data_IF_413660159824
#
_entry.id   IF_413660159824
#
_cell.length_a   1.000
_cell.length_b   1.000
_cell.length_c   1.000
_cell.angle_alpha   90.00
_cell.angle_beta   90.00
_cell.angle_gamma   90.00
#
_symmetry.space_group_name_H-M   'P 1'
#
loop_
_entity.id
_entity.type
_entity.pdbx_description
1 polymer ?
#
# COMPACT_ATOMS: atom_id res chain seq x y z
N UNK A 1 -37.88 -3.12 8.49
CA UNK A 1 -36.72 -3.42 8.15
C UNK A 1 -35.60 -3.34 9.06
N UNK A 2 -35.46 -2.28 10.31
CA UNK A 2 -34.65 -2.36 11.34
C UNK A 2 -34.57 -3.61 12.35
N UNK A 3 -36.29 -4.40 12.98
CA UNK A 3 -36.14 -5.63 13.49
C UNK A 3 -35.32 -6.47 12.57
N UNK A 4 -35.52 -6.67 11.22
CA UNK A 4 -34.46 -7.58 10.13
C UNK A 4 -32.87 -7.18 10.29
N UNK A 5 -32.57 -6.06 10.79
CA UNK A 5 -31.22 -5.26 10.68
C UNK A 5 -30.55 -5.93 12.43
N UNK A 6 -31.56 -5.49 13.13
CA UNK A 6 -31.03 -6.11 15.12
C UNK A 6 -31.20 -7.68 14.75
N UNK A 7 -32.36 -8.71 14.08
CA UNK A 7 -31.97 -10.16 14.03
C UNK A 7 -31.01 -10.27 13.65
N UNK A 8 -30.13 -9.87 12.20
CA UNK A 8 -28.77 -9.87 11.35
C UNK A 8 -27.98 -9.81 12.57
N UNK A 9 -27.49 -9.11 12.97
CA UNK A 9 -26.57 -7.98 14.31
C UNK A 9 -26.62 -9.42 15.26
N UNK A 10 -27.90 -9.78 15.51
CA UNK A 10 -27.75 -10.52 17.16
C UNK A 10 -27.60 -12.32 16.57
N UNK A 11 -27.71 -12.51 15.11
CA UNK A 11 -27.29 -13.88 14.33
C UNK A 11 -28.08 -14.36 14.13
N UNK A 12 -29.18 -14.19 13.81
CA UNK A 12 -30.22 -14.61 13.26
C UNK A 12 -30.30 -15.14 11.72
N UNK A 13 -29.71 -16.18 11.56
CA UNK A 13 -29.46 -16.71 10.01
C UNK A 13 -30.27 -16.60 9.16
N UNK A 14 -31.71 -17.05 9.62
CA UNK A 14 -33.07 -16.77 8.66
C UNK A 14 -32.57 -15.51 7.85
N UNK A 15 -32.15 -14.40 8.44
CA UNK A 15 -32.44 -13.19 7.89
C UNK A 15 -30.92 -13.09 7.06
N UNK A 16 -29.83 -13.80 6.87
CA UNK A 16 -28.90 -13.63 6.14
C UNK A 16 -29.54 -13.84 4.74
N UNK A 17 -30.04 -14.63 4.32
CA UNK A 17 -30.59 -14.90 3.06
C UNK A 17 -31.38 -14.31 2.23
N UNK A 18 -32.04 -13.29 2.79
CA UNK A 18 -32.82 -11.91 2.14
C UNK A 18 -31.74 -11.04 2.26
N UNK A 19 -30.66 -10.98 3.11
CA UNK A 19 -29.40 -9.91 2.75
C UNK A 19 -28.53 -9.96 1.66
N UNK A 20 -27.95 -11.78 1.26
CA UNK A 20 -27.68 -12.10 0.59
C UNK A 20 -28.29 -11.47 -0.96
N UNK A 21 -29.11 -11.98 -0.74
CA UNK A 21 -30.15 -11.68 -2.06
C UNK A 21 -30.65 -10.02 -2.49
N UNK A 22 -30.61 -9.32 -1.44
CA UNK A 22 -30.44 -7.76 -1.85
C UNK A 22 -29.02 -7.29 -1.97
N UNK A 23 -28.19 -7.81 -1.82
CA UNK A 23 -26.74 -7.66 -1.84
C UNK A 23 -26.52 -7.96 -3.57
N UNK A 24 -26.85 -8.83 -4.04
CA UNK A 24 -26.56 -9.26 -5.21
C UNK A 24 -27.30 -8.54 -6.32
N UNK A 25 -29.12 -8.49 -5.68
CA UNK A 25 -29.72 -7.18 -6.48
C UNK A 25 -28.75 -5.60 -6.63
N UNK A 26 -28.37 -4.95 -5.43
CA UNK A 26 -27.66 -3.82 -5.72
C UNK A 26 -26.93 -3.90 -6.51
N UNK A 27 -25.66 -5.44 -6.38
CA UNK A 27 -24.37 -5.27 -7.37
C UNK A 27 -24.79 -5.51 -8.87
N UNK A 28 -25.87 -5.80 -8.95
CA UNK A 28 -26.34 -6.00 -10.25
C UNK A 28 -26.80 -4.65 -10.86
N UNK A 29 -27.55 -4.45 -10.40
CA UNK A 29 -28.64 -3.05 -10.50
C UNK A 29 -27.39 -1.55 -10.71
N UNK A 30 -26.32 -2.06 -10.20
CA UNK A 30 -25.33 -0.99 -10.00
C UNK A 30 -23.60 -1.43 -10.87
N UNK A 31 -23.81 -2.37 -11.75
CA UNK A 31 -23.22 -3.26 -12.50
C UNK A 31 -21.75 -3.45 -11.51
N UNK A 32 -21.82 -3.54 -10.60
CA UNK A 32 -20.38 -4.28 -9.35
C UNK A 32 -20.46 -5.30 -9.46
N UNK A 33 -21.17 -5.96 -9.91
CA UNK A 33 -21.28 -7.13 -9.80
C UNK A 33 -20.06 -8.36 -10.55
N UNK A 34 -20.08 -7.53 -11.99
CA UNK A 34 -19.27 -7.92 -12.98
C UNK A 34 -17.41 -7.50 -12.44
N UNK A 35 -17.37 -6.85 -11.75
CA UNK A 35 -16.28 -6.31 -11.13
C UNK A 35 -16.00 -7.64 -9.48
N UNK A 36 -17.17 -7.72 -8.80
CA UNK A 36 -16.96 -8.39 -7.38
C UNK A 36 -16.57 -9.82 -7.73
N UNK A 37 -17.56 -10.30 -8.83
CA UNK A 37 -17.18 -12.06 -9.62
C UNK A 37 -15.88 -11.64 -10.22
N UNK A 38 -15.23 -10.94 -11.05
CA UNK A 38 -13.71 -10.65 -11.26
C UNK A 38 -12.30 -11.24 -10.23
N UNK A 39 -13.20 -10.46 -8.81
CA UNK A 39 -12.24 -10.26 -8.31
C UNK A 39 -12.23 -11.62 -6.54
N UNK A 40 -13.54 -11.93 -6.81
CA UNK A 40 -13.96 -13.15 -5.62
C UNK A 40 -14.39 -13.88 -5.87
N UNK A 41 -15.03 -14.12 -7.53
CA UNK A 41 -15.39 -15.56 -7.71
C UNK A 41 -17.26 -15.13 -7.66
N UNK A 42 -17.70 -16.79 -8.08
CA UNK A 42 -19.32 -16.18 -7.85
C UNK A 42 -19.87 -16.33 -6.86
N UNK A 43 -19.53 -16.51 -5.93
CA UNK A 43 -20.16 -16.11 -4.49
C UNK A 43 -19.52 -15.43 -3.39
N UNK A 44 -19.39 -14.02 -4.62
CA UNK A 44 -18.89 -12.63 -4.14
C UNK A 44 -19.78 -12.08 -2.66
N UNK A 45 -21.10 -12.53 -2.69
CA UNK A 45 -21.79 -12.27 -2.04
C UNK A 45 -21.95 -12.03 -0.75
N UNK A 46 -21.09 -13.51 -0.08
CA UNK A 46 -21.00 -14.03 1.17
C UNK A 46 -19.30 -13.13 1.81
N UNK A 47 -18.59 -12.77 1.02
CA UNK A 47 -17.85 -11.39 1.29
C UNK A 47 -18.10 -10.04 1.49
N UNK A 48 -18.98 -9.49 0.80
CA UNK A 48 -19.78 -8.35 0.62
C UNK A 48 -20.96 -8.68 2.13
N UNK A 49 -21.30 -8.92 1.88
CA UNK A 49 -22.24 -9.50 3.58
C UNK A 49 -21.15 -9.27 4.95
N UNK A 50 -20.08 -9.81 4.91
CA UNK A 50 -19.13 -9.74 5.61
C UNK A 50 -18.52 -8.34 6.21
N UNK A 51 -18.26 -8.05 5.31
CA UNK A 51 -18.31 -6.38 5.33
C UNK A 51 -19.56 -5.62 5.83
N UNK A 52 -20.62 -5.97 5.43
CA UNK A 52 -22.31 -5.50 5.77
C UNK A 52 -22.25 -5.45 7.08
N UNK A 53 -21.81 -6.86 7.89
CA UNK A 53 -22.18 -7.28 9.37
C UNK A 53 -21.24 -6.46 10.18
N UNK A 54 -20.03 -6.10 9.54
CA UNK A 54 -18.98 -5.17 10.37
C UNK A 54 -19.21 -3.94 10.47
N UNK A 55 -20.07 -3.56 9.14
CA UNK A 55 -20.39 -2.13 9.43
C UNK A 55 -21.80 -2.05 10.15
N UNK A 56 -22.73 -2.88 10.11
CA UNK A 56 -23.87 -2.99 10.86
C UNK A 56 -23.81 -3.21 12.48
N UNK A 57 -22.43 -3.70 12.81
CA UNK A 57 -22.11 -3.89 14.17
C UNK A 57 -21.21 -2.95 14.62
N UNK A 58 -20.35 -1.69 13.88
CA UNK A 58 -19.74 -0.46 13.86
C UNK A 58 -20.64 0.81 14.30
N UNK A 59 -21.98 0.88 13.91
CA UNK A 59 -23.06 1.49 14.23
C UNK A 59 -24.57 1.00 14.96
N UNK A 60 -24.32 -0.04 15.79
CA UNK A 60 -25.45 -0.61 16.33
C UNK A 60 -25.80 -0.07 17.63
N UNK A 61 -25.55 1.15 18.03
CA UNK A 61 -25.96 1.92 19.31
C UNK A 61 -26.87 2.89 18.44
N UNK A 62 -26.14 3.35 17.08
CA UNK A 62 -26.80 4.54 16.34
C UNK A 62 -28.35 3.85 15.77
N UNK A 63 -28.13 2.87 15.31
CA UNK A 63 -29.47 1.63 14.74
C UNK A 63 -30.40 1.78 15.93
N UNK A 64 -30.24 1.45 16.82
CA UNK A 64 -31.26 0.97 18.46
C UNK A 64 -31.95 1.80 18.80
N UNK A 65 -31.03 3.16 18.36
CA UNK A 65 -31.93 4.66 18.93
C UNK A 65 -32.53 5.28 18.17
N UNK A 66 -32.80 4.46 16.21
CA UNK A 66 -33.69 4.91 15.23
C UNK A 66 -35.12 4.24 15.61
N UNK A 67 -36.29 5.28 15.83
CA UNK A 67 -37.34 5.14 15.97
C UNK A 67 -37.65 3.72 14.27
N UNK A 68 -37.54 4.52 13.54
CA UNK A 68 -37.58 2.97 11.92
C UNK A 68 -36.46 3.73 11.24
N UNK A 69 -36.15 2.24 10.74
CA UNK A 69 -35.06 2.48 9.66
C UNK A 69 -35.80 2.02 8.00
N UNK A 70 -35.85 2.96 7.26
CA UNK A 70 -36.17 2.76 6.03
C UNK A 70 -35.31 1.97 4.95
N UNK A 71 -36.14 1.61 3.47
CA UNK A 71 -35.00 0.40 2.77
C UNK A 71 -33.92 1.24 2.17
N UNK A 72 -34.47 1.93 1.74
CA UNK A 72 -33.40 3.19 1.37
C UNK A 72 -32.19 2.96 1.97
N UNK A 73 -32.25 3.34 3.18
CA UNK A 73 -31.11 3.42 4.22
C UNK A 73 -29.99 1.97 4.19
N UNK A 74 -31.07 0.90 4.24
CA UNK A 74 -30.09 0.00 4.23
C UNK A 74 -29.90 -0.26 2.54
N UNK A 75 -30.21 0.20 1.59
CA UNK A 75 -29.35 -0.20 0.06
C UNK A 75 -28.64 0.77 0.26
N UNK A 76 -28.29 1.97 0.83
CA UNK A 76 -26.71 2.88 1.03
C UNK A 76 -26.09 2.17 1.98
N UNK A 77 -26.34 1.24 3.10
CA UNK A 77 -25.22 0.53 3.86
C UNK A 77 -24.74 -0.40 3.12
N UNK A 78 -25.60 -1.17 2.16
CA UNK A 78 -25.57 -2.25 1.03
C UNK A 78 -24.53 -1.97 0.25
N UNK A 79 -24.16 -0.43 -0.52
CA UNK A 79 -23.74 -0.16 -1.56
C UNK A 79 -22.48 0.52 -1.41
N UNK A 80 -22.44 1.11 0.32
CA UNK A 80 -21.16 1.02 0.97
C UNK A 80 -19.87 0.12 1.17
N UNK A 81 -20.84 -1.01 1.55
CA UNK A 81 -20.06 -2.29 1.82
C UNK A 81 -19.78 -2.89 0.63
N UNK A 82 -20.11 -2.88 -0.44
CA UNK A 82 -19.78 -2.83 -1.99
C UNK A 82 -18.92 -2.38 -2.45
N UNK A 83 -18.70 -1.02 -2.10
CA UNK A 83 -17.31 -0.18 -2.16
C UNK A 83 -16.33 -0.49 -1.56
N UNK A 84 -16.35 -0.78 -0.05
CA UNK A 84 -15.25 -1.28 0.66
C UNK A 84 -14.51 -2.22 0.46
N UNK A 85 -15.07 -3.29 -0.04
CA UNK A 85 -14.89 -4.77 -0.80
C UNK A 85 -14.60 -4.98 -1.90
N UNK A 86 -14.97 -3.83 -2.62
CA UNK A 86 -13.85 -3.46 -3.83
C UNK A 86 -12.82 -2.72 -3.74
N UNK A 87 -12.69 -1.60 -2.71
CA UNK A 87 -11.37 -1.05 -2.35
C UNK A 87 -10.45 -2.15 -1.90
N UNK A 88 -10.78 -3.18 -1.16
CA UNK A 88 -9.89 -3.95 -0.14
C UNK A 88 -9.40 -4.90 -1.32
N UNK A 89 -10.45 -5.22 -2.27
CA UNK A 89 -9.72 -5.84 -3.22
C UNK A 89 -8.86 -5.44 -4.50
N UNK A 90 -9.27 -4.48 -5.17
CA UNK A 90 -8.72 -3.25 -6.23
C UNK A 90 -7.20 -3.39 -5.60
N UNK A 91 -6.76 -3.33 -4.59
CA UNK A 91 -5.23 -3.31 -4.31
C UNK A 91 -4.48 -4.15 -4.08
N UNK A 92 -5.28 -5.92 -3.95
CA UNK A 92 -4.83 -6.96 -3.87
C UNK A 92 -4.53 -7.72 -5.50
N UNK A 93 -5.00 -6.87 -6.43
CA UNK A 93 -4.69 -7.22 -8.09
C UNK A 93 -3.79 -6.56 -8.73
N UNK A 94 -2.59 -7.37 -8.17
CA UNK A 94 -1.46 -7.34 -9.17
C UNK A 94 -1.52 -8.83 -9.00
N UNK A 95 -2.09 -9.59 -10.43
CA UNK A 95 -1.89 -10.92 -10.24
C UNK A 95 -0.57 -11.90 -10.15
N UNK A 96 -0.59 -13.00 -8.90
CA UNK A 96 0.80 -13.05 -8.45
C UNK A 96 0.90 -14.20 -9.82
N UNK A 97 -0.24 -14.72 -10.81
CA UNK A 97 -0.48 -16.10 -11.58
C UNK A 97 0.36 -15.23 -12.81
N UNK A 98 0.54 -13.99 -13.23
CA UNK A 98 1.24 -13.31 -14.44
C UNK A 98 2.86 -13.44 -13.81
N UNK A 99 3.16 -13.44 -12.66
CA UNK A 99 4.44 -12.93 -12.61
C UNK A 99 5.68 -14.12 -12.77
N UNK A 100 5.24 -14.34 -13.64
CA UNK A 100 6.41 -16.09 -13.97
C UNK A 100 7.71 -15.07 -14.32
N UNK A 101 8.93 -15.97 -13.29
CA UNK A 101 10.13 -15.32 -13.78
C UNK A 101 11.60 -16.37 -14.38
N UNK A 102 11.50 -15.91 -15.76
CA UNK A 102 12.81 -17.06 -15.95
C UNK A 102 13.99 -16.64 -15.60
N UNK A 103 14.58 -18.16 -14.77
CA UNK A 103 15.76 -17.98 -14.21
C UNK A 103 16.67 -18.13 -15.58
N UNK A 104 18.23 -17.54 -15.34
CA UNK A 104 19.04 -17.42 -16.06
C UNK A 104 19.62 -18.80 -16.78
N UNK A 105 18.66 -19.90 -16.49
CA UNK A 105 18.85 -21.17 -16.52
C UNK A 105 17.95 -21.94 -17.34
N UNK A 106 16.94 -20.73 -17.83
CA UNK A 106 15.74 -21.24 -18.69
C UNK A 106 14.53 -21.92 -17.96
N UNK A 107 14.52 -22.06 -16.73
CA UNK A 107 13.54 -22.74 -15.52
C UNK A 107 12.77 -21.47 -15.46
N UNK A 108 11.42 -22.06 -15.86
CA UNK A 108 9.78 -21.08 -14.73
C UNK A 108 9.61 -20.99 -13.86
N UNK A 109 9.83 -20.53 -12.97
CA UNK A 109 9.51 -20.69 -11.43
C UNK A 109 8.19 -19.73 -11.27
N UNK A 110 7.15 -20.50 -10.67
CA UNK A 110 6.17 -19.69 -10.48
C UNK A 110 6.15 -19.06 -8.56
N UNK A 111 5.55 -17.56 -8.69
CA UNK A 111 5.98 -17.12 -7.47
C UNK A 111 5.86 -17.60 -6.43
N UNK A 112 4.66 -18.80 -6.58
CA UNK A 112 4.09 -18.96 -5.37
C UNK A 112 5.08 -20.11 -4.40
N UNK A 113 6.32 -20.38 -5.16
CA UNK A 113 7.70 -21.37 -4.38
C UNK A 113 7.99 -20.75 -4.05
N UNK A 114 8.51 -19.12 -4.13
CA UNK A 114 9.09 -17.94 -3.14
C UNK A 114 8.34 -17.56 -2.27
N UNK A 115 7.19 -17.43 -1.95
CA UNK A 115 6.18 -17.22 -0.77
C UNK A 115 6.77 -18.09 0.62
N UNK A 116 7.68 -19.15 0.77
CA UNK A 116 8.37 -19.61 2.16
C UNK A 116 8.47 -18.45 2.63
N UNK A 117 9.13 -17.43 2.55
CA UNK A 117 10.10 -16.28 3.35
C UNK A 117 9.48 -14.84 3.51
N UNK A 118 8.47 -14.32 3.29
CA UNK A 118 8.67 -12.61 3.38
C UNK A 118 7.66 -11.94 3.99
N UNK A 119 8.00 -11.67 5.32
CA UNK A 119 7.81 -10.70 6.21
C UNK A 119 8.64 -9.40 5.48
N UNK A 120 9.35 -10.08 4.39
CA UNK A 120 10.69 -9.07 3.27
C UNK A 120 9.88 -8.51 2.57
N UNK A 121 8.40 -8.55 2.16
CA UNK A 121 8.18 -8.33 0.52
C UNK A 121 7.11 -7.32 0.88
N UNK A 122 6.73 -6.64 2.07
CA UNK A 122 5.66 -5.29 2.64
C UNK A 122 7.07 -4.32 3.01
N UNK A 123 8.03 -4.86 3.72
CA UNK A 123 9.06 -3.98 3.71
C UNK A 123 10.04 -3.50 2.88
N UNK A 124 10.26 -4.12 1.57
CA UNK A 124 10.73 -3.98 0.45
C UNK A 124 9.85 -2.91 -0.87
N UNK A 125 8.86 -2.89 -0.71
CA UNK A 125 7.28 -2.00 -0.83
C UNK A 125 7.26 -0.77 -0.62
N UNK A 126 7.14 -0.74 0.74
CA UNK A 126 7.54 0.43 1.71
C UNK A 126 8.55 1.11 1.89
N UNK A 127 9.98 0.84 1.78
CA UNK A 127 11.41 0.62 1.30
C UNK A 127 11.58 1.90 0.18
N UNK A 128 10.38 1.08 -1.12
CA UNK A 128 10.71 1.39 -2.65
C UNK A 128 10.16 2.84 -2.53
N UNK A 129 8.97 2.96 -1.80
CA UNK A 129 8.07 3.61 -1.73
C UNK A 129 8.42 5.07 -1.05
N UNK A 130 9.23 5.09 -0.16
CA UNK A 130 10.33 6.08 0.48
C UNK A 130 11.42 6.22 0.20
N UNK A 131 12.22 5.43 -0.40
CA UNK A 131 13.01 6.18 -1.62
C UNK A 131 12.41 6.92 -2.55
N UNK A 132 12.04 6.61 -3.46
CA UNK A 132 11.19 7.21 -4.32
C UNK A 132 10.89 8.61 -3.94
N UNK A 133 10.21 8.69 -2.86
CA UNK A 133 9.33 10.09 -1.96
C UNK A 133 10.58 10.65 -1.72
N UNK A 134 11.84 9.86 -1.25
CA UNK A 134 12.89 10.88 -0.59
C UNK A 134 13.84 11.43 -2.28
N UNK A 135 13.72 10.49 -3.19
CA UNK A 135 14.86 10.71 -4.69
C UNK A 135 13.74 11.84 -5.15
N UNK A 136 12.64 12.21 -4.98
CA UNK A 136 11.71 13.31 -5.84
C UNK A 136 11.79 14.46 -5.44
N UNK A 137 12.50 14.29 -3.95
CA UNK A 137 12.67 16.10 -3.62
C UNK A 137 14.28 16.16 -3.74
N UNK A 138 15.21 15.51 -4.02
CA UNK A 138 16.45 15.74 -4.13
C UNK A 138 16.53 16.07 -5.61
N UNK A 139 17.40 17.32 -5.32
CA UNK A 139 18.18 17.81 -6.93
C UNK A 139 19.68 17.05 -6.53
N UNK A 140 20.28 17.03 -7.76
CA UNK A 140 21.25 16.14 -7.90
C UNK A 140 22.73 16.63 -6.79
N UNK A 141 22.61 18.04 -6.49
CA UNK A 141 23.55 18.51 -5.82
C UNK A 141 23.12 17.91 -3.79
N UNK A 142 22.05 17.99 -4.13
CA UNK A 142 21.82 17.43 -2.83
C UNK A 142 21.84 15.93 -2.30
N UNK A 143 21.62 14.93 -3.74
CA UNK A 143 22.07 13.41 -3.67
C UNK A 143 23.55 13.13 -3.43
N UNK A 144 24.10 14.45 -4.31
CA UNK A 144 25.74 14.51 -3.91
C UNK A 144 25.80 13.95 -1.85
N UNK A 145 25.56 15.59 -1.74
CA UNK A 145 24.79 15.82 -0.06
C UNK A 145 24.71 14.40 0.45
N UNK A 146 23.91 13.98 0.24
CA UNK A 146 23.54 12.57 1.16
C UNK A 146 23.81 11.51 1.29
N UNK A 147 24.50 11.54 0.02
CA UNK A 147 25.26 10.42 0.08
C UNK A 147 26.52 10.12 0.62
N UNK A 148 27.34 11.45 0.36
CA UNK A 148 28.20 12.12 1.57
C UNK A 148 28.32 11.86 2.70
N UNK A 149 27.06 12.24 3.28
CA UNK A 149 26.67 11.58 4.79
C UNK A 149 26.72 10.29 5.11
N UNK A 150 25.67 9.72 3.97
CA UNK A 150 25.05 8.52 4.21
C UNK A 150 26.72 7.40 4.49
N UNK A 151 27.36 7.95 3.62
CA UNK A 151 28.92 6.50 3.53
C UNK A 151 29.80 7.63 4.99
N UNK A 152 29.86 8.51 5.94
CA UNK A 152 30.21 8.90 6.66
C UNK A 152 29.59 8.36 7.97
N UNK A 153 28.21 8.25 7.99
CA UNK A 153 27.30 7.83 9.07
C UNK A 153 27.42 6.04 9.32
N UNK A 154 27.31 5.85 8.27
CA UNK A 154 27.57 3.93 8.05
C UNK A 154 28.69 3.30 7.81
N UNK A 155 29.99 3.87 7.52
CA UNK A 155 31.17 3.60 7.48
C UNK A 155 32.17 4.32 7.86
N UNK A 156 31.62 5.45 9.03
CA UNK A 156 32.84 6.14 9.49
C UNK A 156 33.85 7.33 8.52
N UNK A 157 33.82 6.75 7.38
CA UNK A 157 34.57 7.68 6.33
C UNK A 157 33.54 7.44 4.90
N UNK A 158 33.74 9.02 4.59
CA UNK A 158 33.12 8.77 3.16
C UNK A 158 34.24 8.81 2.03
N UNK A 159 34.00 8.07 0.83
CA UNK A 159 34.81 7.88 -0.30
C UNK A 159 34.73 9.20 -1.59
N UNK A 160 32.89 9.79 -1.33
CA UNK A 160 32.81 10.77 -2.36
C UNK A 160 33.84 11.73 -2.01
N UNK A 161 33.75 12.69 -3.11
CA UNK A 161 35.01 13.91 -2.38
C UNK A 161 33.42 14.73 -3.03
N UNK A 162 32.62 15.58 -2.13
CA UNK A 162 31.76 16.46 -2.84
C UNK A 162 32.58 17.46 -3.29
N UNK A 163 32.01 18.36 -4.65
CA UNK A 163 32.51 19.46 -5.21
C UNK A 163 31.99 20.78 -4.63
N UNK A 164 31.80 20.67 -3.55
CA UNK A 164 31.77 22.19 -2.50
C UNK A 164 32.32 22.20 -1.53
N UNK A 165 32.49 22.85 -0.93
CA UNK A 165 33.65 23.59 0.60
C UNK A 165 32.62 22.78 1.37
N UNK A 166 34.04 22.56 2.45
CA UNK A 166 32.88 21.97 3.88
C UNK A 166 32.00 22.33 4.18
N UNK A 167 31.78 24.06 4.42
CA UNK A 167 30.71 25.13 5.11
C UNK A 167 29.71 25.00 4.37
N UNK A 168 29.66 24.63 3.13
CA UNK A 168 28.71 24.76 2.21
C UNK A 168 27.42 23.25 2.20
N UNK A 169 29.01 22.44 2.22
CA UNK A 169 28.32 20.63 2.11
C UNK A 169 27.70 20.55 3.99
N UNK A 170 27.78 21.15 5.05
CA UNK A 170 27.43 21.08 6.33
C UNK A 170 25.96 22.06 6.15
N UNK A 171 26.05 23.48 5.34
CA UNK A 171 24.66 23.94 5.57
C UNK A 171 23.32 23.37 4.37
N UNK A 172 24.04 23.05 3.60
CA UNK A 172 23.54 21.69 2.39
C UNK A 172 22.89 21.03 3.30
N UNK A 173 23.30 19.97 4.19
CA UNK A 173 23.56 18.56 4.69
C UNK A 173 21.66 19.04 5.43
N UNK A 174 21.89 20.11 6.70
CA UNK A 174 21.20 21.04 7.56
C UNK A 174 19.94 21.44 6.96
N UNK A 175 19.90 21.89 5.68
CA UNK A 175 18.16 22.11 4.63
C UNK A 175 17.83 21.15 4.00
N UNK A 176 18.67 19.92 3.56
CA UNK A 176 18.65 18.50 3.30
C UNK A 176 17.67 17.76 4.37
N UNK A 177 17.97 18.11 5.90
CA UNK A 177 17.01 17.09 6.83
C UNK A 177 15.85 18.01 7.14
N UNK A 178 15.80 19.08 6.96
CA UNK A 178 14.72 19.90 6.96
C UNK A 178 13.75 19.85 5.91
N UNK A 179 14.00 19.45 4.69
CA UNK A 179 13.51 19.28 3.31
C UNK A 179 12.67 17.77 3.48
N UNK A 180 13.54 16.41 3.64
CA UNK A 180 13.37 15.76 4.01
C UNK A 180 12.07 15.25 5.03
N UNK A 181 12.39 16.03 6.28
CA UNK A 181 11.64 15.89 7.51
C UNK A 181 9.95 16.68 7.18
N UNK A 182 9.95 17.63 6.35
CA UNK A 182 8.99 18.38 5.84
C UNK A 182 7.91 17.56 4.31
N UNK A 183 8.63 16.36 3.88
CA UNK A 183 7.98 16.30 2.58
C UNK A 183 7.72 14.71 2.83
N UNK A 184 8.48 13.81 3.67
CA UNK A 184 8.46 12.93 3.31
C UNK A 184 7.96 12.27 4.98
N UNK A 185 6.98 11.29 5.03
CA UNK A 185 6.35 10.41 6.09
C UNK A 185 7.12 10.05 7.03
N UNK A 186 7.07 9.87 8.13
CA UNK A 186 8.07 9.57 9.22
C UNK A 186 7.74 7.58 9.41
N UNK A 187 8.67 6.96 8.91
CA UNK A 187 8.56 5.58 8.76
C UNK A 187 8.97 5.52 10.20
N UNK A 188 9.09 3.69 10.57
CA UNK A 188 9.24 2.94 11.38
C UNK A 188 11.17 2.76 11.01
N UNK A 189 11.72 2.41 12.34
CA UNK A 189 13.14 2.26 12.19
C UNK A 189 13.65 1.35 10.77
N UNK A 190 13.37 0.33 11.18
CA UNK A 190 13.80 -1.14 9.61
C UNK A 190 13.18 -0.43 8.39
N UNK A 191 12.26 0.53 8.30
CA UNK A 191 11.98 1.05 6.78
C UNK A 191 12.80 1.91 6.64
N UNK A 192 12.90 2.93 7.64
CA UNK A 192 14.21 3.64 7.20
C UNK A 192 15.72 3.15 7.05
N UNK A 193 16.07 2.24 8.04
CA UNK A 193 17.46 1.80 7.58
C UNK A 193 17.59 1.18 6.44
N UNK A 194 16.50 0.55 5.77
CA UNK A 194 16.51 -0.15 4.62
C UNK A 194 16.71 1.17 3.25
N UNK A 195 15.74 1.90 3.20
CA UNK A 195 15.94 2.24 2.69
C UNK A 195 16.76 3.34 1.86
N UNK A 196 17.82 3.86 3.42
CA UNK A 196 18.83 4.46 3.17
C UNK A 196 19.93 2.84 2.79
N UNK A 197 20.25 2.21 3.35
CA UNK A 197 20.75 1.37 2.54
C UNK A 197 20.79 1.02 1.25
N UNK A 198 19.11 1.15 0.85
CA UNK A 198 19.22 1.06 -0.58
C UNK A 198 19.35 2.12 -1.54
N UNK A 199 19.43 3.79 -1.43
CA UNK A 199 19.67 4.46 -1.85
C UNK A 199 21.16 4.56 -1.73
N UNK A 200 21.95 3.98 -0.50
CA UNK A 200 23.43 4.12 -0.52
C UNK A 200 24.02 3.34 -1.93
N UNK A 201 23.08 2.23 -2.08
CA UNK A 201 23.44 0.86 -2.64
C UNK A 201 23.24 1.17 -4.47
N UNK A 202 22.23 1.49 -4.64
CA UNK A 202 21.64 1.92 -5.89
C UNK A 202 22.00 3.32 -6.37
N UNK A 203 22.21 4.14 -5.79
CA UNK A 203 22.67 5.84 -6.39
C UNK A 203 23.86 6.35 -6.04
N UNK A 204 24.50 6.01 -4.93
CA UNK A 204 25.65 6.20 -4.08
C UNK A 204 26.85 5.01 -4.28
N UNK A 205 26.75 3.92 -4.66
CA UNK A 205 27.68 3.07 -4.61
C UNK A 205 27.65 2.54 -6.14
N UNK A 206 26.98 3.08 -6.94
CA UNK A 206 26.64 2.91 -8.87
C UNK A 206 27.93 3.85 -9.27
N UNK A 207 28.62 4.09 -8.56
CA UNK A 207 29.43 5.14 -9.49
C UNK A 207 29.06 6.11 -10.36
N UNK A 208 27.61 5.96 -9.82
CA UNK A 208 27.45 7.87 -11.35
C UNK A 208 27.96 9.10 -10.62
N UNK A 209 28.75 8.87 -9.69
CA UNK A 209 29.60 10.03 -9.15
C UNK A 209 31.12 9.77 -8.97
N UNK A 210 31.54 8.78 -9.18
CA UNK A 210 32.48 8.05 -9.30
C UNK A 210 32.93 8.16 -10.78
N UNK A 211 33.79 9.71 -11.27
CA UNK A 211 34.05 10.05 -12.52
C UNK A 211 32.81 10.26 -13.56
N UNK A 212 33.25 11.78 -13.91
CA UNK A 212 32.17 12.51 -14.47
C UNK A 212 32.14 11.80 -15.89
N UNK A 213 30.45 11.61 -16.66
CA UNK A 213 30.53 10.84 -17.78
C UNK A 213 28.86 10.53 -17.52
N UNK A 214 27.79 11.56 -18.64
CA UNK A 214 26.99 11.35 -19.22
C UNK A 214 26.96 10.82 -20.38
N UNK A 215 26.48 9.83 -20.48
CA UNK A 215 26.30 8.89 -21.56
C UNK A 215 25.36 8.85 -22.04
N UNK A 216 24.35 9.44 -22.13
CA UNK A 216 22.97 8.84 -23.15
C UNK A 216 23.16 7.45 -23.67
N UNK A 217 21.97 6.64 -23.57
CA UNK A 217 21.38 5.37 -24.41
C UNK A 217 20.06 5.60 -24.13
#
# INVERSE_FOLDING_TARGET
MKEKILALINGDLKTKSFFLNLIMKEARLTQRDIFLKKYLGENYEEEVFSQLILKLLSIKDALSKKEEINFHYVKKLIRSAIEETLKLYSHRFVSLEKLTKETSDGKEIRYEELLGKDERLDINIEVNELVNAILSILSEKDMEVLCYYLEKELYGKSNIEPSMTKDALYKRWERLKTKIRKNVYVPDETTLRYALEKILSDFCSKGRFIKGGYGRD
#
